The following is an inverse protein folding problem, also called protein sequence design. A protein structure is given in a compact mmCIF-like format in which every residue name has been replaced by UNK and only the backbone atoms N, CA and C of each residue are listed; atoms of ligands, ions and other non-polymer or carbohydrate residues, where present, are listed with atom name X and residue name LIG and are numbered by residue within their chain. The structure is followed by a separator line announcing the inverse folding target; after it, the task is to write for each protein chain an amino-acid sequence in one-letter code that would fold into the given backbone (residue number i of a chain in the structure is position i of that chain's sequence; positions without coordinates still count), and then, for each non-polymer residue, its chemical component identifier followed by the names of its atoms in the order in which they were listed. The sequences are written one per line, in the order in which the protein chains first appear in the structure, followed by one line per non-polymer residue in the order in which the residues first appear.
data_IF_522910088246
#
_entry.id   IF_522910088246
#
_cell.length_a   1.000
_cell.length_b   1.000
_cell.length_c   1.000
_cell.angle_alpha   90.00
_cell.angle_beta   90.00
_cell.angle_gamma   90.00
#
_symmetry.space_group_name_H-M   'P 1'
#
loop_
_entity.id
_entity.type
_entity.pdbx_description
1 polymer ?
#
# COMPACT_ATOMS: atom_id res chain seq x y z
N UNK A 1 -11.13 -6.61 21.68
CA UNK A 1 -10.89 -5.88 20.55
C UNK A 1 -12.89 -5.73 20.19
N UNK A 2 -13.13 -3.95 20.32
CA UNK A 2 -14.47 -3.72 20.01
C UNK A 2 -14.93 -4.20 18.76
N UNK A 3 -16.60 -4.65 18.69
CA UNK A 3 -16.97 -5.48 18.03
C UNK A 3 -17.18 -4.31 16.60
N UNK A 4 -16.77 -3.00 16.62
CA UNK A 4 -16.80 -2.36 15.54
C UNK A 4 -15.83 -2.22 14.62
N UNK A 5 -14.38 -2.92 15.04
CA UNK A 5 -13.13 -3.58 14.87
C UNK A 5 -13.36 -4.30 13.56
N UNK A 6 -14.28 -5.79 13.54
CA UNK A 6 -15.01 -6.40 13.15
C UNK A 6 -15.75 -6.16 11.64
N UNK A 7 -16.50 -4.87 11.94
CA UNK A 7 -17.31 -4.43 10.87
C UNK A 7 -16.41 -3.39 9.81
N UNK A 8 -15.33 -3.22 10.39
CA UNK A 8 -14.18 -2.46 9.48
C UNK A 8 -13.43 -3.62 8.54
N UNK A 9 -12.96 -5.00 9.39
CA UNK A 9 -12.51 -6.03 8.26
C UNK A 9 -13.38 -6.29 7.52
N UNK A 10 -14.58 -6.32 7.64
CA UNK A 10 -15.78 -7.21 6.86
C UNK A 10 -16.20 -6.06 6.00
N UNK A 11 -16.35 -4.80 6.19
CA UNK A 11 -16.36 -3.90 5.25
C UNK A 11 -14.87 -4.06 3.90
N UNK A 12 -14.06 -3.87 4.17
CA UNK A 12 -12.78 -3.85 3.85
C UNK A 12 -12.60 -5.41 2.57
N UNK A 13 -12.68 -6.98 3.40
CA UNK A 13 -13.24 -7.72 2.08
C UNK A 13 -14.51 -7.10 1.60
N UNK A 14 -15.36 -7.08 1.68
CA UNK A 14 -16.43 -6.95 1.03
C UNK A 14 -16.23 -5.82 -0.14
N UNK A 15 -15.52 -4.62 0.21
CA UNK A 15 -14.75 -3.79 -1.06
C UNK A 15 -14.16 -4.61 -1.56
N UNK A 16 -13.37 -5.26 -1.74
CA UNK A 16 -12.03 -6.07 -2.15
C UNK A 16 -13.14 -7.21 -3.50
N UNK A 17 -14.04 -7.95 -2.39
CA UNK A 17 -14.53 -9.11 -3.30
C UNK A 17 -15.78 -8.78 -3.91
N UNK A 18 -16.46 -7.20 -3.73
CA UNK A 18 -17.78 -6.72 -3.96
C UNK A 18 -17.65 -6.93 -5.93
N UNK A 19 -16.42 -6.91 -6.22
CA UNK A 19 -16.42 -6.73 -8.29
C UNK A 19 -16.70 -8.13 -8.64
N UNK A 20 -16.55 -9.06 -8.25
CA UNK A 20 -17.08 -10.28 -8.51
C UNK A 20 -18.55 -10.42 -8.68
N UNK A 21 -19.05 -9.75 -8.08
CA UNK A 21 -20.78 -9.88 -8.13
C UNK A 21 -20.95 -8.73 -9.02
N UNK A 22 -20.61 -7.59 -8.64
CA UNK A 22 -21.50 -6.11 -9.47
C UNK A 22 -20.88 -5.72 -10.54
N UNK A 23 -19.63 -5.93 -10.73
CA UNK A 23 -19.17 -5.20 -12.05
C UNK A 23 -19.83 -5.90 -13.15
N UNK A 24 -19.92 -7.67 -13.00
CA UNK A 24 -20.96 -7.95 -14.07
C UNK A 24 -22.45 -7.60 -14.50
N UNK A 25 -22.96 -7.30 -12.91
CA UNK A 25 -24.27 -7.06 -13.22
C UNK A 25 -24.30 -5.10 -13.93
N UNK A 26 -23.12 -4.79 -13.04
CA UNK A 26 -23.07 -3.28 -14.07
C UNK A 26 -22.73 -3.30 -15.37
N UNK A 27 -21.60 -4.64 -16.06
CA UNK A 27 -21.54 -4.63 -17.11
C UNK A 27 -23.44 -4.79 -17.73
N UNK A 28 -24.13 -5.65 -17.41
CA UNK A 28 -25.57 -6.25 -18.13
C UNK A 28 -26.20 -4.74 -17.68
N UNK A 29 -26.04 -4.16 -17.09
CA UNK A 29 -27.05 -2.79 -16.57
C UNK A 29 -26.86 -1.73 -17.24
N UNK A 30 -25.74 -1.66 -18.14
CA UNK A 30 -24.99 -0.33 -18.80
C UNK A 30 -24.55 -0.60 -19.88
N UNK A 31 -23.98 0.19 -21.11
CA UNK A 31 -23.02 0.17 -22.47
C UNK A 31 -21.77 0.25 -22.23
N UNK A 32 -21.26 -0.53 -21.04
CA UNK A 32 -20.03 -0.27 -20.47
C UNK A 32 -19.25 -1.42 -20.92
N UNK A 33 -18.24 -1.68 -21.16
CA UNK A 33 -17.05 -2.73 -21.46
C UNK A 33 -16.98 -3.64 -20.01
N UNK A 34 -16.59 -4.92 -19.60
CA UNK A 34 -16.71 -5.20 -18.51
C UNK A 34 -16.03 -4.75 -18.10
N UNK A 35 -14.62 -4.72 -18.75
CA UNK A 35 -13.29 -3.67 -18.20
C UNK A 35 -13.26 -2.43 -17.43
N UNK A 36 -14.39 -1.57 -17.75
CA UNK A 36 -14.47 -0.29 -17.58
C UNK A 36 -15.75 -0.53 -15.75
N UNK A 37 -16.68 -1.20 -16.36
CA UNK A 37 -17.57 -1.71 -15.10
C UNK A 37 -16.88 -2.25 -13.86
N UNK A 38 -15.76 -2.99 -13.86
CA UNK A 38 -14.87 -3.42 -13.03
C UNK A 38 -14.17 -2.54 -12.41
N UNK A 39 -13.32 -1.45 -13.28
CA UNK A 39 -12.76 0.00 -13.17
C UNK A 39 -13.78 0.63 -11.82
N UNK A 40 -14.64 1.38 -12.42
CA UNK A 40 -15.91 1.94 -12.10
C UNK A 40 -16.57 1.27 -11.16
N UNK A 41 -16.83 0.36 -10.76
CA UNK A 41 -17.19 -0.38 -9.89
C UNK A 41 -16.07 -0.53 -8.47
N UNK A 42 -14.93 -0.56 -8.36
CA UNK A 42 -14.02 -0.84 -7.76
C UNK A 42 -13.42 0.30 -7.11
N UNK A 43 -13.66 1.44 -8.08
CA UNK A 43 -13.42 3.05 -7.60
C UNK A 43 -14.46 3.13 -6.57
N UNK A 44 -16.01 2.78 -6.95
CA UNK A 44 -16.99 3.37 -5.72
C UNK A 44 -16.58 2.43 -4.87
N UNK A 45 -16.32 1.33 -5.04
CA UNK A 45 -16.28 0.36 -3.71
C UNK A 45 -14.99 1.22 -2.53
N UNK A 46 -14.27 1.73 -3.09
CA UNK A 46 -13.18 2.38 -2.41
C UNK A 46 -13.45 3.31 -1.63
N UNK A 47 -13.81 4.26 -2.59
CA UNK A 47 -14.79 5.39 -2.05
C UNK A 47 -16.08 5.32 -1.30
N UNK A 48 -16.59 4.02 -1.12
CA UNK A 48 -17.77 4.06 -0.20
C UNK A 48 -17.35 2.94 1.18
N UNK A 49 -16.32 2.46 0.85
CA UNK A 49 -15.32 1.37 2.10
C UNK A 49 -14.61 2.67 2.83
N UNK A 50 -13.99 3.56 2.27
CA UNK A 50 -13.58 4.81 2.96
C UNK A 50 -14.74 5.89 4.30
N UNK A 51 -15.73 5.69 3.73
CA UNK A 51 -16.74 6.21 4.73
C UNK A 51 -17.20 5.69 5.74
N UNK A 52 -17.20 4.69 5.35
CA UNK A 52 -17.92 3.24 6.37
C UNK A 52 -17.00 3.14 7.41
N UNK A 53 -15.69 3.13 6.84
CA UNK A 53 -14.32 2.93 7.82
C UNK A 53 -14.19 4.40 8.61
N UNK A 54 -14.03 5.30 8.16
CA UNK A 54 -14.19 6.44 8.89
C UNK A 54 -15.32 6.69 9.98
N UNK A 55 -16.47 6.48 9.28
CA UNK A 55 -17.32 6.20 10.11
C UNK A 55 -17.46 5.49 11.43
N UNK A 56 -17.31 4.31 11.39
CA UNK A 56 -17.09 3.56 12.00
C UNK A 56 -15.58 3.36 12.92
N UNK A 57 -14.43 4.46 12.64
CA UNK A 57 -13.27 4.71 13.23
C UNK A 57 -13.50 5.88 13.78
N UNK A 58 -14.92 6.41 14.27
CA UNK A 58 -15.65 8.61 14.54
C UNK A 58 -14.64 8.16 16.43
N UNK A 59 -15.06 6.98 16.64
CA UNK A 59 -14.51 6.79 18.29
C UNK A 59 -13.18 6.64 18.33
N UNK A 60 -12.75 5.99 17.74
CA UNK A 60 -10.81 6.00 17.96
C UNK A 60 -10.16 7.14 17.49
N UNK A 61 -11.08 8.36 17.01
CA UNK A 61 -10.50 9.43 16.66
C UNK A 61 -10.87 10.55 17.27
N UNK A 62 -11.80 10.38 18.28
CA UNK A 62 -12.00 11.19 19.36
C UNK A 62 -11.52 11.03 21.08
N UNK A 63 -10.81 10.25 20.86
CA UNK A 63 -9.78 9.68 22.12
C UNK A 63 -8.41 10.52 21.81
N UNK A 64 -8.19 10.93 23.25
CA UNK A 64 -7.49 12.34 23.24
C UNK A 64 -5.64 11.20 22.81
N UNK A 65 -4.70 11.89 21.77
CA UNK A 65 -3.43 10.95 21.24
C UNK A 65 -2.96 10.71 23.16
N UNK A 66 -2.12 9.58 22.76
CA UNK A 66 -1.57 8.81 23.99
C UNK A 66 -0.73 10.19 24.19
N UNK A 67 -0.06 10.23 26.26
CA UNK A 67 0.42 11.07 26.70
C UNK A 67 1.65 11.64 26.38
N UNK A 68 2.58 10.70 25.85
CA UNK A 68 4.08 10.49 24.62
C UNK A 68 4.06 10.27 23.22
N UNK A 69 2.67 11.13 22.55
CA UNK A 69 2.50 10.51 20.91
C UNK A 69 3.57 11.84 20.70
N UNK A 70 3.87 11.46 19.60
CA UNK A 70 4.24 12.58 18.70
C UNK A 70 4.06 13.83 18.56
N UNK A 71 4.33 15.09 18.90
CA UNK A 71 4.20 16.51 18.49
C UNK A 71 4.15 16.45 16.58
N UNK A 72 3.92 17.94 16.38
CA UNK A 72 3.95 18.04 14.94
C UNK A 72 5.07 17.75 14.04
N UNK A 73 6.28 18.63 14.59
CA UNK A 73 7.96 18.33 14.28
C UNK A 73 8.23 17.18 13.97
N UNK A 74 7.77 16.37 14.82
CA UNK A 74 8.35 15.25 15.17
C UNK A 74 7.84 14.44 14.30
N UNK A 75 6.62 14.79 14.34
CA UNK A 75 5.43 13.29 12.53
C UNK A 75 6.13 13.89 11.40
N UNK A 76 6.63 15.49 11.30
CA UNK A 76 7.36 15.49 9.85
C UNK A 76 8.61 14.98 9.79
N UNK A 77 9.20 15.09 10.79
CA UNK A 77 10.43 14.27 10.64
C UNK A 77 10.79 12.78 10.73
N UNK A 78 9.03 12.46 11.38
CA UNK A 78 9.55 10.22 10.79
C UNK A 78 8.57 10.28 10.13
N UNK A 79 7.77 10.99 8.61
CA UNK A 79 6.95 11.21 8.18
C UNK A 79 8.70 10.75 6.64
N UNK A 80 9.49 11.85 6.75
CA UNK A 80 10.12 11.90 5.94
C UNK A 80 11.41 11.01 6.09
N UNK A 81 11.78 10.50 7.42
CA UNK A 81 12.63 9.81 7.52
C UNK A 81 12.28 8.21 7.49
N UNK A 82 10.68 8.16 7.14
CA UNK A 82 9.65 7.00 7.35
C UNK A 82 9.92 6.98 5.57
N UNK A 83 9.72 7.62 4.81
CA UNK A 83 9.67 7.34 3.68
C UNK A 83 11.26 6.39 2.76
N UNK A 84 12.17 7.39 3.68
CA UNK A 84 13.31 6.64 2.86
C UNK A 84 13.74 5.25 3.71
N UNK A 85 13.07 4.81 4.66
CA UNK A 85 13.01 3.40 5.48
C UNK A 85 12.38 2.60 4.62
N UNK A 86 11.23 2.94 4.06
CA UNK A 86 10.16 2.29 3.57
C UNK A 86 10.77 2.18 1.92
N UNK A 87 11.37 2.67 1.19
CA UNK A 87 12.45 2.73 0.08
C UNK A 87 12.95 1.78 0.22
N UNK A 88 13.93 2.27 1.41
CA UNK A 88 15.13 1.22 1.83
C UNK A 88 14.93 -0.37 1.89
N UNK A 89 13.82 -0.68 2.48
CA UNK A 89 13.12 -1.87 2.54
C UNK A 89 12.82 -2.27 1.64
N UNK A 90 12.13 -1.80 0.62
CA UNK A 90 11.45 -2.05 -0.65
C UNK A 90 12.63 -2.60 -1.91
N UNK A 91 13.90 -1.73 -1.70
CA UNK A 91 15.17 -2.15 -2.25
C UNK A 91 15.86 -3.07 -1.26
N UNK A 92 15.89 -2.74 -0.29
CA UNK A 92 17.11 -4.86 -0.22
C UNK A 92 16.16 -6.03 0.04
N UNK A 93 14.48 -5.80 -0.53
CA UNK A 93 13.61 -6.59 -0.82
C UNK A 93 13.99 -7.20 -1.89
N UNK A 94 14.00 -6.20 -2.65
CA UNK A 94 14.04 -6.39 -4.46
C UNK A 94 15.31 -7.15 -4.49
N UNK A 95 16.30 -6.45 -3.97
CA UNK A 95 17.85 -7.15 -4.00
C UNK A 95 17.94 -8.56 -3.63
N UNK A 96 17.13 -9.02 -2.47
CA UNK A 96 17.12 -10.38 -1.76
C UNK A 96 16.45 -11.49 -3.22
N UNK A 97 15.61 -10.89 -3.44
CA UNK A 97 14.15 -11.49 -4.42
C UNK A 97 15.33 -11.72 -5.77
N UNK A 98 15.64 -11.08 -6.33
CA UNK A 98 16.72 -10.97 -7.35
C UNK A 98 17.50 -11.43 -7.64
N UNK A 99 18.64 -11.33 -6.52
CA UNK A 99 20.25 -12.09 -6.31
C UNK A 99 19.86 -13.43 -5.63
N UNK A 100 18.86 -13.84 -4.23
CA UNK A 100 18.80 -14.76 -4.09
C UNK A 100 17.62 -15.77 -4.40
N UNK A 101 16.72 -15.11 -4.51
CA UNK A 101 15.68 -16.18 -4.81
C UNK A 101 15.48 -15.94 -6.46
N UNK A 102 15.99 -15.81 -7.46
CA UNK A 102 15.78 -15.37 -8.69
C UNK A 102 14.39 -14.94 -9.29
N UNK A 103 14.03 -13.69 -8.51
CA UNK A 103 12.56 -13.83 -8.56
C UNK A 103 12.89 -12.18 -9.92
N UNK A 104 12.25 -12.24 -10.96
CA UNK A 104 12.43 -11.64 -12.19
C UNK A 104 11.78 -9.38 -11.61
N UNK A 105 12.31 -8.77 -11.23
CA UNK A 105 12.02 -7.67 -11.04
C UNK A 105 10.71 -6.64 -11.60
N UNK A 106 10.20 -6.13 -11.26
CA UNK A 106 8.36 -5.52 -11.04
C UNK A 106 7.49 -6.37 -10.53
N UNK A 107 5.84 -5.99 -10.62
CA UNK A 107 5.29 -6.55 -9.86
C UNK A 107 3.86 -6.48 -10.85
N UNK A 108 3.45 -7.52 -10.90
CA UNK A 108 2.30 -7.37 -12.15
C UNK A 108 0.90 -6.37 -11.52
N UNK A 109 0.90 -6.21 -9.89
CA UNK A 109 0.22 -5.59 -9.80
C UNK A 109 0.11 -4.25 -10.33
N UNK A 110 1.30 -3.86 -9.98
CA UNK A 110 1.76 -2.37 -10.25
C UNK A 110 1.37 -2.01 -12.01
N UNK A 111 1.95 -3.18 -12.70
CA UNK A 111 1.66 -3.07 -14.09
C UNK A 111 0.06 -2.61 -14.37
N UNK A 112 -0.91 -3.44 -13.70
CA UNK A 112 -2.20 -3.60 -13.52
C UNK A 112 -2.65 -2.31 -13.32
N UNK A 113 -2.07 -1.69 -12.12
CA UNK A 113 -2.68 -0.64 -11.76
C UNK A 113 -2.59 0.96 -12.58
N UNK A 114 -0.86 0.93 -13.42
CA UNK A 114 -0.46 1.84 -13.99
C UNK A 114 -1.43 1.39 -15.55
N UNK A 115 -1.96 0.54 -16.00
CA UNK A 115 -2.27 0.53 -17.20
C UNK A 115 -3.93 0.81 -16.85
N UNK A 116 -4.58 0.72 -15.76
CA UNK A 116 -5.44 1.00 -15.63
C UNK A 116 -5.56 2.71 -15.48
N UNK A 117 -4.59 3.00 -14.53
CA UNK A 117 -4.29 4.60 -14.59
C UNK A 117 -4.17 5.05 -15.78
N UNK A 118 -3.44 4.66 -16.85
CA UNK A 118 -3.13 5.39 -18.17
C UNK A 118 -4.15 5.35 -18.75
N UNK A 119 -5.33 4.53 -18.86
CA UNK A 119 -7.02 4.96 -19.81
C UNK A 119 -7.74 5.44 -18.74
N UNK A 120 -7.94 5.17 -17.40
CA UNK A 120 -8.86 6.03 -16.19
C UNK A 120 -7.44 6.79 -14.94
N UNK A 121 -7.37 7.86 -15.24
CA UNK A 121 -6.12 9.01 -14.43
C UNK A 121 -6.70 9.11 -13.05
N UNK A 122 -8.28 9.50 -12.77
CA UNK A 122 -9.00 9.24 -11.79
C UNK A 122 -8.68 7.77 -11.19
N UNK A 123 -8.31 6.89 -11.46
CA UNK A 123 -8.23 5.74 -10.14
C UNK A 123 -6.60 5.60 -9.66
N UNK A 124 -5.75 6.88 -9.76
CA UNK A 124 -4.64 6.99 -9.17
C UNK A 124 -4.88 7.47 -7.74
N UNK A 125 -6.05 8.29 -7.49
CA UNK A 125 -6.53 8.57 -6.47
C UNK A 125 -7.20 7.46 -5.72
N UNK A 126 -7.44 6.16 -5.80
CA UNK A 126 -7.56 5.16 -5.49
C UNK A 126 -6.01 4.54 -5.19
N UNK A 127 -5.10 4.28 -6.04
CA UNK A 127 -4.06 3.69 -5.30
C UNK A 127 -3.09 4.44 -4.72
N UNK A 128 -3.22 5.66 -4.89
CA UNK A 128 -2.28 6.43 -4.25
C UNK A 128 -2.73 7.08 -2.72
N UNK A 129 -3.96 7.13 -2.65
CA UNK A 129 -4.35 8.33 -0.86
C UNK A 129 -5.44 6.75 -0.81
N UNK A 130 -6.53 6.59 -1.37
CA UNK A 130 -7.79 5.95 -0.31
C UNK A 130 -7.59 4.18 -0.22
N UNK A 131 -6.56 3.80 -1.23
CA UNK A 131 -6.32 2.45 -0.40
C UNK A 131 -5.03 2.58 0.30
N UNK A 132 -4.00 3.34 0.42
CA UNK A 132 -3.12 3.55 1.67
C UNK A 132 -3.78 4.50 3.05
N UNK A 133 -4.72 4.96 3.16
CA UNK A 133 -5.26 5.21 3.92
C UNK A 133 -6.51 4.12 4.51
N UNK A 134 -7.03 3.07 3.92
CA UNK A 134 -8.00 2.09 4.22
C UNK A 134 -7.43 0.87 4.87
N UNK A 135 -5.77 0.85 4.11
CA UNK A 135 -5.48 -0.65 4.74
C UNK A 135 -4.51 -0.17 5.97
N UNK A 136 -3.64 1.32 6.01
CA UNK A 136 -3.35 1.76 6.96
C UNK A 136 -4.18 1.39 8.70
N UNK A 137 -5.61 1.64 8.53
CA UNK A 137 -6.31 1.89 9.34
C UNK A 137 -6.71 0.29 9.57
N UNK A 138 -6.83 -0.71 8.13
CA UNK A 138 -6.72 -2.10 9.07
C UNK A 138 -5.56 -2.76 9.64
N UNK A 139 -4.52 -3.01 8.69
CA UNK A 139 -3.32 -3.54 8.84
C UNK A 139 -2.44 -2.81 10.28
N UNK A 140 -2.38 -1.37 10.54
CA UNK A 140 -1.62 -1.29 11.66
C UNK A 140 -2.35 -1.20 13.01
N UNK A 141 -3.72 0.20 12.53
CA UNK A 141 -4.63 0.61 13.89
C UNK A 141 -5.45 -1.13 14.20
N UNK A 142 -5.64 -1.64 13.31
CA UNK A 142 -6.62 -2.84 13.76
C UNK A 142 -5.90 -4.19 13.91
N UNK A 143 -5.10 -5.04 13.12
CA UNK A 143 -4.81 -6.44 12.92
C UNK A 143 -3.33 -6.18 13.79
N UNK A 144 -2.08 -5.48 13.39
CA UNK A 144 -1.05 -5.41 14.61
C UNK A 144 -1.55 -4.55 15.93
N UNK A 145 -2.42 -3.91 16.09
CA UNK A 145 -2.70 -3.14 17.17
C UNK A 145 -3.25 -4.20 18.10
N UNK A 146 -4.06 -5.08 17.66
CA UNK A 146 -4.69 -6.45 18.60
C UNK A 146 -3.26 -6.80 18.91
N UNK A 147 -2.65 -7.76 17.87
CA UNK A 147 -1.54 -8.46 18.31
C UNK A 147 -0.26 -7.65 19.18
N UNK A 148 -0.04 -6.73 18.93
CA UNK A 148 0.84 -5.79 19.94
C UNK A 148 -0.10 -5.58 21.48
N UNK A 149 -1.07 -5.77 21.61
CA UNK A 149 -1.41 -5.78 22.80
C UNK A 149 -1.02 -7.28 23.43
N UNK A 150 -0.45 -8.15 23.02
CA UNK A 150 -0.48 -9.60 23.62
C UNK A 150 0.82 -9.90 23.47
N UNK A 151 1.68 -9.90 22.19
CA UNK A 151 2.34 -10.26 22.08
C UNK A 151 3.82 -8.84 21.92
N UNK A 152 5.24 -8.57 21.89
CA UNK A 152 6.12 -7.85 21.89
C UNK A 152 6.23 -7.26 20.02
N UNK A 153 6.65 -5.88 19.86
CA UNK A 153 7.30 -5.20 19.00
C UNK A 153 7.14 -6.50 17.57
N UNK A 154 8.37 -6.91 17.66
CA UNK A 154 8.81 -7.96 16.57
C UNK A 154 8.02 -8.75 15.94
N UNK A 155 7.13 -9.80 16.66
CA UNK A 155 5.97 -10.60 16.31
C UNK A 155 5.29 -10.16 16.25
N UNK A 156 4.66 -8.70 16.49
CA UNK A 156 3.53 -8.46 16.15
C UNK A 156 3.28 -7.71 14.83
N UNK A 157 4.63 -7.12 14.51
CA UNK A 157 4.98 -6.36 13.72
C UNK A 157 4.89 -7.38 12.26
N UNK A 158 5.70 -8.71 12.38
CA UNK A 158 6.19 -9.59 11.35
C UNK A 158 4.69 -10.28 11.20
N UNK A 159 3.91 -10.64 11.83
CA UNK A 159 2.60 -11.08 11.59
C UNK A 159 1.56 -10.09 10.57
N UNK A 160 1.84 -8.89 11.14
CA UNK A 160 0.31 -8.06 10.88
C UNK A 160 1.43 -7.68 8.96
N UNK A 161 2.69 -7.69 9.08
CA UNK A 161 3.35 -7.04 7.89
C UNK A 161 3.25 -8.44 6.73
N UNK A 162 3.38 -9.41 7.16
CA UNK A 162 3.00 -11.22 6.61
C UNK A 162 1.99 -10.72 5.98
N UNK A 163 0.50 -10.66 6.92
CA UNK A 163 -0.69 -10.66 6.33
C UNK A 163 -1.07 -9.85 5.40
N UNK A 164 -0.25 -8.41 5.22
CA UNK A 164 -0.42 -7.41 4.65
C UNK A 164 0.41 -7.55 3.60
N UNK A 165 1.45 -8.58 3.49
CA UNK A 165 2.02 -8.54 1.75
C UNK A 165 0.85 -9.96 1.29
N UNK A 166 0.48 -11.00 2.22
CA UNK A 166 -0.08 -12.02 1.20
C UNK A 166 -1.55 -11.16 0.72
N UNK A 167 -2.46 -10.34 1.22
CA UNK A 167 -3.04 -10.01 0.91
C UNK A 167 -2.61 -9.20 -0.92
N UNK A 168 -1.52 -8.39 -1.05
CA UNK A 168 -1.34 -7.64 -2.41
C UNK A 168 -1.37 -8.92 -3.07
N UNK A 169 -1.74 -10.30 -3.18
CA UNK A 169 -2.08 -11.07 -4.44
C UNK A 169 -1.10 -11.52 -5.03
N UNK A 170 0.66 -11.04 -4.82
CA UNK A 170 1.78 -11.25 -5.64
C UNK A 170 2.61 -11.67 -4.34
N UNK A 171 2.57 -13.03 -4.26
CA UNK A 171 2.98 -14.07 -3.46
C UNK A 171 4.72 -14.41 -3.47
N UNK A 172 5.26 -14.16 -4.68
CA UNK A 172 6.39 -14.02 -4.84
C UNK A 172 6.95 -12.74 -4.39
N UNK A 173 6.37 -11.40 -4.53
CA UNK A 173 6.87 -10.14 -4.18
C UNK A 173 6.51 -10.03 -2.56
N UNK A 174 6.28 -11.31 -1.51
CA UNK A 174 6.02 -11.55 -0.24
C UNK A 174 6.27 -10.83 0.71
N UNK A 175 7.95 -10.50 0.30
CA UNK A 175 9.20 -9.75 0.96
C UNK A 175 9.44 -8.44 0.96
N UNK A 176 9.09 -8.15 -0.71
CA UNK A 176 8.32 -6.43 -0.91
C UNK A 176 7.40 -5.82 0.24
N UNK A 177 6.55 -6.78 -0.14
CA UNK A 177 5.43 -5.61 0.51
C UNK A 177 5.23 -6.17 1.86
N UNK A 178 5.71 -7.07 2.80
CA UNK A 178 6.19 -7.59 4.14
C UNK A 178 7.31 -6.26 4.54
N UNK A 179 8.08 -6.31 4.19
CA UNK A 179 9.32 -5.30 4.16
C UNK A 179 8.54 -4.09 5.01
N UNK A 180 8.29 -3.28 3.77
CA UNK A 180 7.34 -2.27 3.88
C UNK A 180 6.26 -2.06 4.89
N UNK A 181 5.30 -3.10 5.20
CA UNK A 181 4.43 -3.24 6.20
C UNK A 181 4.92 -3.04 7.81
N UNK A 182 6.24 -3.81 7.63
CA UNK A 182 7.09 -3.69 9.01
C UNK A 182 7.46 -2.39 9.34
N UNK A 183 7.81 -1.67 8.03
CA UNK A 183 8.55 -0.03 8.44
C UNK A 183 7.41 0.30 9.04
N UNK A 184 6.26 0.72 8.25
CA UNK A 184 4.59 0.93 8.62
C UNK A 184 4.61 0.70 10.14
N UNK A 185 4.66 -0.56 10.91
CA UNK A 185 4.18 -1.02 11.99
C UNK A 185 5.32 -0.13 12.85
N UNK A 186 6.65 -0.31 12.20
CA UNK A 186 7.83 0.65 13.10
C UNK A 186 7.42 1.91 13.56
N UNK A 187 6.46 2.61 12.35
CA UNK A 187 6.90 4.28 12.02
C UNK A 187 5.13 4.38 13.33
N UNK A 188 4.53 3.43 13.12
CA UNK A 188 3.16 3.47 14.11
C UNK A 188 3.53 3.62 15.59
N UNK A 189 3.97 2.58 15.41
CA UNK A 189 4.49 2.61 17.03
C UNK A 189 5.69 3.70 17.84
N UNK A 190 6.84 4.16 17.07
CA UNK A 190 7.37 5.11 17.13
C UNK A 190 6.82 6.12 17.18
N UNK A 191 5.94 6.44 16.93
CA UNK A 191 5.00 8.15 17.03
C UNK A 191 4.01 7.77 17.54
N UNK A 192 3.56 7.08 18.22
CA UNK A 192 1.94 6.67 18.50
C UNK A 192 0.99 7.32 17.67
N UNK A 193 0.95 7.42 16.84
CA UNK A 193 0.17 8.05 15.69
C UNK A 193 -0.05 7.35 13.96
N UNK A 194 -1.00 7.05 13.72
CA UNK A 194 -1.62 6.27 12.69
C UNK A 194 -1.41 6.89 11.55
N UNK A 195 -1.52 8.80 11.43
CA UNK A 195 -1.56 9.73 10.79
C UNK A 195 -0.21 9.32 9.46
N UNK A 196 1.12 8.87 10.73
CA UNK A 196 2.50 9.59 10.62
C UNK A 196 2.61 8.00 9.43
N UNK A 197 2.69 7.03 9.48
CA UNK A 197 2.85 5.75 8.39
C UNK A 197 1.46 5.92 7.78
N UNK A 198 0.23 6.19 7.40
CA UNK A 198 -0.57 6.95 6.52
C UNK A 198 0.24 7.50 5.52
N UNK A 199 0.70 8.71 5.96
CA UNK A 199 1.56 10.22 4.73
C UNK A 199 2.32 9.14 4.14
N UNK A 200 3.30 8.26 4.96
CA UNK A 200 4.21 7.79 4.48
C UNK A 200 3.86 6.56 3.02
N UNK A 201 2.98 5.92 3.28
CA UNK A 201 2.32 4.98 2.97
C UNK A 201 1.74 5.78 1.46
N UNK A 202 1.02 6.87 1.63
CA UNK A 202 0.57 7.71 -0.10
C UNK A 202 1.57 8.69 -0.27
N UNK A 203 2.51 8.81 0.33
CA UNK A 203 4.14 9.38 -0.17
C UNK A 203 4.56 8.35 -1.20
N UNK A 204 4.86 7.39 -0.72
CA UNK A 204 5.25 6.43 -1.19
C UNK A 204 4.42 5.86 -2.77
N UNK A 205 3.05 5.79 -2.35
CA UNK A 205 2.56 5.27 -3.89
C UNK A 205 2.34 6.11 -4.34
N UNK A 206 2.22 7.61 -4.69
CA UNK A 206 1.78 9.07 -5.37
C UNK A 206 3.17 9.14 -5.95
N UNK A 207 4.51 8.75 -5.31
CA UNK A 207 5.79 8.97 -6.03
C UNK A 207 6.13 7.98 -7.05
N UNK A 208 5.32 6.62 -6.75
CA UNK A 208 5.26 5.50 -7.61
C UNK A 208 4.68 5.19 -8.85
N UNK A 209 3.31 6.11 -8.52
CA UNK A 209 2.52 6.55 -9.72
C UNK A 209 3.14 7.56 -10.53
N UNK A 210 3.98 9.19 -10.14
CA UNK A 210 4.35 9.77 -10.86
C UNK A 210 4.98 9.51 -11.27
N UNK A 211 6.23 8.74 -10.59
CA UNK A 211 7.26 8.27 -11.60
C UNK A 211 6.92 7.18 -13.16
N UNK A 212 6.11 6.41 -12.52
CA UNK A 212 5.63 5.26 -13.75
C UNK A 212 4.89 6.02 -14.74
N UNK A 213 4.14 7.27 -14.50
CA UNK A 213 3.75 8.10 -15.53
C UNK A 213 4.38 9.08 -16.04
N UNK A 214 6.06 9.28 -15.56
CA UNK A 214 6.83 10.61 -16.15
C UNK A 214 7.66 9.75 -16.26
N UNK A 215 7.56 8.64 -16.49
CA UNK A 215 8.43 7.48 -17.23
C UNK A 215 8.06 6.88 -18.44
N UNK A 216 7.93 7.09 -19.24
CA UNK A 216 7.55 5.75 -20.84
C UNK A 216 8.03 4.59 -20.55
N UNK A 217 7.78 3.59 -21.16
CA UNK A 217 8.40 2.25 -20.71
C UNK A 217 9.78 2.19 -21.95
N UNK A 218 9.37 2.65 -23.02
CA UNK A 218 10.41 3.37 -23.67
C UNK A 218 11.57 4.04 -23.01
N UNK A 219 11.71 4.63 -21.90
CA UNK A 219 12.85 5.47 -21.53
C UNK A 219 12.97 4.97 -20.60
N UNK A 220 12.51 3.99 -19.55
CA UNK A 220 13.09 3.21 -18.50
C UNK A 220 13.39 1.99 -18.99
N UNK A 221 13.41 1.47 -20.25
CA UNK A 221 14.04 0.69 -20.90
C UNK A 221 15.72 1.08 -21.66
N UNK A 222 15.36 2.64 -22.47
CA UNK A 222 16.66 2.82 -22.46
C UNK A 222 17.50 3.12 -21.41
N UNK A 223 16.96 4.06 -20.72
CA UNK A 223 17.99 4.32 -18.96
C UNK A 223 18.78 2.86 -18.21
N UNK A 224 17.80 1.31 -18.77
CA UNK A 224 18.25 0.22 -18.08
C UNK A 224 19.71 -0.15 -19.27
N UNK A 225 19.45 -0.39 -20.37
CA UNK A 225 20.23 0.03 -21.55
C UNK A 225 21.55 0.96 -21.04
N UNK A 226 21.37 2.28 -21.26
CA UNK A 226 22.31 3.00 -20.64
C UNK A 226 22.98 2.53 -19.25
N UNK A 227 22.25 1.93 -18.43
CA UNK A 227 22.94 1.90 -17.28
C UNK A 227 24.14 0.53 -17.09
N UNK A 228 23.08 -0.75 -18.17
CA UNK A 228 24.01 -1.63 -18.28
C UNK A 228 25.73 -1.41 -19.03
N UNK A 229 25.51 -0.18 -20.53
CA UNK A 229 26.45 -0.12 -21.14
C UNK A 229 27.60 0.52 -20.25
N UNK A 230 27.40 1.46 -18.94
CA UNK A 230 28.25 2.27 -18.39
C UNK A 230 28.78 1.18 -17.72
N UNK A 231 28.27 0.19 -16.68
CA UNK A 231 28.67 -0.87 -16.05
C UNK A 231 29.96 -1.83 -17.12
N UNK A 232 29.00 -2.15 -17.98
CA UNK A 232 30.18 -2.84 -18.72
C UNK A 232 31.39 -2.24 -19.29
N UNK A 233 31.82 -0.71 -19.26
CA UNK A 233 32.75 -0.11 -19.47
C UNK A 233 33.84 0.19 -18.41
N UNK A 234 32.74 0.40 -16.80
CA UNK A 234 33.76 0.33 -15.93
C UNK A 234 34.34 -0.73 -15.15
N UNK A 235 33.26 -1.98 -15.93
CA UNK A 235 33.98 -3.72 -15.51
C UNK A 235 35.04 -4.08 -16.39
N UNK A 236 34.94 -3.95 -17.32
CA UNK A 236 35.91 -4.13 -18.88
C UNK A 236 36.76 -3.42 -18.96
N UNK A 237 37.29 -2.52 -18.37
CA UNK A 237 38.16 -1.71 -18.28
C UNK A 237 39.29 -1.63 -17.14
#
# INVERSE_FOLDING_TARGET
MPRRYWYVILTYIIMQFSGLLFAPLLYFLTPLGLTDATIYWTMFSFVAALFVVLWLMRPDMKTEPQRNASGTGEMIIWSIAGLFMAYAANYLATIIETTVLGISPGSENTETIMNITRTVPAFMIITAIIAPILEELIFRKIIFGQFYKRWNFFISALLSALIFGIIHGEPQHILIYSGIGFVFAFLYVKTKRIIVPIIVHMAMNSISVIVQLALDQQDIEKMMEQLEQMQMIFIGG
#
